data_IF_792919438186
#
_entry.id   IF_792919438186
#
_cell.length_a   1.000
_cell.length_b   1.000
_cell.length_c   1.000
_cell.angle_alpha   90.00
_cell.angle_beta   90.00
_cell.angle_gamma   90.00
#
_symmetry.space_group_name_H-M   'P 1'
#
loop_
_entity.id
_entity.type
_entity.pdbx_description
1 polymer ?
#
# COMPACT_ATOMS: atom_id res chain seq x y z
N UNK A 1 -16.96 -0.85 -1.59
CA UNK A 1 -17.00 -0.74 -3.02
C UNK A 1 -16.43 0.51 -3.58
N UNK A 2 -15.80 1.16 -3.12
CA UNK A 2 -15.77 2.05 -2.96
C UNK A 2 -13.79 2.55 -3.58
N UNK A 3 -13.42 1.14 -2.96
CA UNK A 3 -11.89 1.33 -3.05
C UNK A 3 -11.52 0.54 -4.38
N UNK A 4 -12.38 -0.13 -4.96
CA UNK A 4 -11.96 -1.00 -5.87
C UNK A 4 -11.99 -0.08 -7.23
N UNK A 5 -12.44 1.03 -7.39
CA UNK A 5 -12.28 1.92 -8.60
C UNK A 5 -11.28 2.29 -8.49
N UNK A 6 -10.35 3.00 -7.39
CA UNK A 6 -8.86 3.47 -7.85
C UNK A 6 -8.09 2.37 -8.35
N UNK A 7 -7.99 0.95 -7.45
CA UNK A 7 -7.02 -0.07 -7.90
C UNK A 7 -7.79 -0.36 -9.23
N UNK A 8 -8.91 -0.26 -9.89
CA UNK A 8 -8.88 -0.60 -11.80
C UNK A 8 -8.34 0.36 -12.15
N UNK A 9 -8.07 1.51 -11.84
CA UNK A 9 -7.40 3.02 -12.86
C UNK A 9 -6.15 2.39 -12.97
N UNK A 10 -5.61 1.65 -11.81
CA UNK A 10 -4.24 1.53 -11.91
C UNK A 10 -4.03 0.38 -12.73
N UNK A 11 -4.82 -0.53 -12.07
CA UNK A 11 -4.52 -1.88 -13.45
C UNK A 11 -4.41 -1.38 -15.17
N UNK A 12 -5.62 -0.51 -15.17
CA UNK A 12 -5.79 -0.08 -16.74
C UNK A 12 -4.43 0.84 -16.95
N UNK A 13 -3.35 1.40 -16.01
CA UNK A 13 -2.42 2.22 -16.29
C UNK A 13 -1.21 1.02 -16.14
N UNK A 14 -1.15 -0.23 -15.68
CA UNK A 14 -0.28 -1.21 -15.61
C UNK A 14 -0.50 -1.95 -17.14
N UNK A 15 -1.65 -2.15 -17.77
CA UNK A 15 -2.10 -2.74 -18.89
C UNK A 15 -2.17 -1.96 -20.33
N UNK A 16 -1.96 -0.19 -19.99
CA UNK A 16 -1.35 0.29 -21.04
C UNK A 16 0.18 0.65 -21.13
N UNK A 17 1.06 0.24 -20.04
CA UNK A 17 2.09 0.44 -19.78
C UNK A 17 2.87 -1.47 -19.48
N UNK A 18 3.43 -1.86 -20.29
CA UNK A 18 3.75 -3.27 -19.99
C UNK A 18 5.17 -3.83 -19.28
N UNK A 19 5.73 -1.73 -19.52
CA UNK A 19 7.06 -2.07 -18.92
C UNK A 19 6.99 -1.74 -17.56
N UNK A 20 6.22 -0.82 -17.17
CA UNK A 20 5.83 -0.56 -15.72
C UNK A 20 6.19 -1.57 -14.53
N UNK A 21 6.77 -1.93 -13.35
CA UNK A 21 6.77 -2.31 -12.22
C UNK A 21 6.12 -1.74 -11.25
N UNK A 22 5.66 -1.94 -10.32
CA UNK A 22 5.00 -1.51 -9.25
C UNK A 22 4.94 -2.02 -8.01
N UNK A 23 5.51 -1.14 -7.22
CA UNK A 23 5.96 -1.45 -5.68
C UNK A 23 4.42 -1.29 -5.06
N UNK A 24 4.05 -2.22 -4.13
CA UNK A 24 2.82 -1.94 -3.40
C UNK A 24 3.40 -1.48 -1.79
N UNK A 25 3.50 -0.28 -1.37
CA UNK A 25 3.41 -0.34 -0.14
C UNK A 25 2.28 -0.35 1.19
N UNK A 26 2.42 -1.22 2.23
CA UNK A 26 1.18 -0.76 3.07
C UNK A 26 1.87 -0.23 4.52
N UNK A 27 1.07 0.34 4.60
CA UNK A 27 1.38 1.20 6.16
C UNK A 27 0.18 1.16 7.38
N UNK A 28 0.33 1.22 8.56
CA UNK A 28 0.05 1.36 9.64
C UNK A 28 -0.03 2.75 10.16
N UNK A 29 -1.31 3.28 11.15
CA UNK A 29 -0.61 3.82 12.27
C UNK A 29 0.22 3.83 13.54
N UNK A 30 0.29 4.29 14.32
CA UNK A 30 1.06 4.37 15.60
C UNK A 30 0.30 3.23 16.84
N UNK A 31 -0.71 2.72 16.52
CA UNK A 31 -1.51 2.10 17.33
C UNK A 31 -0.67 0.00 17.60
N UNK A 32 -0.17 0.30 17.97
CA UNK A 32 0.78 -1.71 18.22
C UNK A 32 -0.88 -2.68 18.32
N UNK A 33 -0.17 -3.39 17.17
CA UNK A 33 -1.22 -4.60 17.27
C UNK A 33 -1.25 -5.33 18.39
N UNK A 34 -2.71 -5.66 18.80
CA UNK A 34 -2.98 -6.53 20.01
C UNK A 34 -2.44 -8.06 20.23
N UNK A 35 -1.62 -8.14 21.54
CA UNK A 35 -1.10 -9.57 21.26
C UNK A 35 -1.89 -10.36 21.35
N UNK A 36 -1.36 -11.86 20.42
CA UNK A 36 -2.56 -13.02 20.17
C UNK A 36 -3.82 -12.62 19.33
N UNK A 37 -3.43 -11.53 18.50
CA UNK A 37 -4.28 -11.26 17.42
C UNK A 37 -3.89 -11.88 15.83
N UNK A 38 -4.44 -11.60 15.05
CA UNK A 38 -4.44 -12.49 13.92
C UNK A 38 -2.98 -12.05 12.90
N UNK A 39 -2.53 -10.82 13.11
CA UNK A 39 -1.24 -10.26 12.90
C UNK A 39 -0.13 -10.17 14.24
N UNK A 40 0.77 -10.48 14.02
CA UNK A 40 1.99 -10.55 15.25
C UNK A 40 2.45 -8.97 15.86
N UNK A 41 2.39 -8.01 14.42
CA UNK A 41 2.96 -6.61 14.69
C UNK A 41 2.22 -6.09 13.15
N UNK A 42 2.30 -4.62 13.32
CA UNK A 42 2.36 -3.67 12.16
C UNK A 42 3.21 -4.35 11.41
N UNK A 43 4.14 -4.79 10.86
CA UNK A 43 5.02 -5.04 9.49
C UNK A 43 4.00 -6.45 9.24
N UNK A 44 3.81 -6.88 9.49
CA UNK A 44 2.66 -8.27 8.80
C UNK A 44 1.78 -7.39 8.72
N UNK A 45 1.23 -7.25 9.76
CA UNK A 45 -0.58 -6.37 9.00
C UNK A 45 -0.74 -5.93 7.48
N UNK A 46 0.52 -4.40 7.84
CA UNK A 46 0.79 -3.70 6.74
C UNK A 46 1.17 -4.71 5.21
N UNK A 47 2.28 -5.45 5.85
CA UNK A 47 2.43 -6.38 4.75
C UNK A 47 1.16 -7.45 3.83
N UNK A 48 0.30 -8.08 4.56
CA UNK A 48 -0.74 -8.52 4.73
C UNK A 48 -1.78 -8.05 3.51
N UNK A 49 -1.56 -6.52 3.92
CA UNK A 49 -2.76 -5.34 3.44
C UNK A 49 -1.69 -4.91 1.80
N UNK A 50 -0.68 -5.41 1.55
CA UNK A 50 -0.11 -5.13 0.43
C UNK A 50 0.25 -5.98 -0.71
N UNK A 51 0.13 -7.35 0.26
CA UNK A 51 0.25 -8.51 -0.74
C UNK A 51 -1.74 -8.64 -0.71
N UNK A 52 -2.89 -8.06 -0.17
CA UNK A 52 -4.21 -8.60 -0.55
C UNK A 52 -4.22 -7.38 -1.76
N UNK A 53 -3.56 -6.03 -1.97
CA UNK A 53 -3.46 -5.82 -3.18
C UNK A 53 -2.89 -5.99 -4.60
N UNK A 54 -1.74 -6.86 -4.14
CA UNK A 54 -1.24 -7.58 -5.38
C UNK A 54 -1.78 -8.78 -5.73
N UNK A 55 -2.63 -9.31 -5.04
CA UNK A 55 -3.32 -10.21 -5.53
C UNK A 55 -4.56 -10.16 -6.18
N UNK A 56 -5.28 -8.51 -5.61
CA UNK A 56 -5.92 -8.20 -6.42
C UNK A 56 -5.88 -7.79 -8.09
N UNK A 57 -4.55 -7.21 -8.21
CA UNK A 57 -4.15 -6.95 -9.45
C UNK A 57 -3.91 -8.03 -10.27
N UNK A 58 -2.71 -8.75 -9.60
CA UNK A 58 -2.86 -10.67 -10.40
C UNK A 58 -4.40 -10.96 -10.64
N UNK A 59 -5.25 -11.20 -10.15
CA UNK A 59 -6.50 -11.51 -10.31
C UNK A 59 -7.40 -10.56 -11.69
N UNK A 60 -6.69 -9.75 -11.79
CA UNK A 60 -7.20 -8.58 -13.07
C UNK A 60 -6.27 -8.79 -14.47
N UNK A 61 -5.10 -9.92 -14.08
CA UNK A 61 -4.60 -9.96 -15.15
C UNK A 61 -3.35 -9.46 -15.72
N UNK A 62 -2.47 -8.66 -14.42
CA UNK A 62 -1.31 -8.37 -14.43
C UNK A 62 -0.20 -9.07 -13.92
N UNK A 63 1.26 -9.30 -14.61
CA UNK A 63 2.13 -10.15 -14.63
C UNK A 63 2.41 -10.24 -12.65
N UNK A 64 2.59 -11.42 -12.56
CA UNK A 64 3.16 -11.20 -11.18
C UNK A 64 4.69 -10.71 -10.78
N UNK A 65 5.54 -11.07 -12.04
CA UNK A 65 6.34 -10.17 -11.95
C UNK A 65 6.80 -8.85 -12.23
N UNK A 66 5.82 -8.30 -12.60
CA UNK A 66 5.72 -6.64 -12.09
C UNK A 66 5.82 -6.36 -11.01
N UNK A 67 4.82 -7.10 -10.04
CA UNK A 67 4.25 -6.77 -8.80
C UNK A 67 5.20 -7.01 -7.43
N UNK A 68 5.63 -6.34 -7.02
CA UNK A 68 6.11 -6.36 -5.58
C UNK A 68 5.38 -5.77 -4.18
N UNK A 69 4.83 -6.35 -3.22
CA UNK A 69 4.49 -6.00 -2.32
C UNK A 69 5.53 -6.15 -0.67
N UNK A 70 5.11 -4.98 -0.14
CA UNK A 70 5.98 -4.61 1.34
C UNK A 70 5.02 -3.75 2.48
N UNK A 71 6.01 -4.65 3.27
CA UNK A 71 5.04 -3.76 4.59
C UNK A 71 5.83 -2.98 5.25
N UNK A 72 5.74 -1.47 5.59
CA UNK A 72 6.47 -0.53 6.16
C UNK A 72 5.70 -0.39 7.43
N UNK A 73 4.77 -0.98 8.18
CA UNK A 73 4.51 -0.55 9.40
C UNK A 73 4.22 0.76 9.93
N UNK A 74 4.54 1.38 11.42
CA UNK A 74 4.23 2.61 11.38
C UNK A 74 5.42 3.53 11.06
N UNK A 75 6.63 2.77 10.55
CA UNK A 75 7.96 3.01 10.29
C UNK A 75 7.89 4.51 9.59
N UNK A 76 6.98 4.69 8.43
CA UNK A 76 7.01 6.08 7.41
C UNK A 76 5.83 6.84 7.69
N UNK A 77 5.56 7.30 8.80
CA UNK A 77 4.06 8.02 8.75
C UNK A 77 4.09 9.53 8.04
N UNK A 78 3.00 9.62 7.17
CA UNK A 78 2.74 10.92 6.02
C UNK A 78 2.36 11.80 6.99
N UNK A 79 1.63 11.89 8.15
CA UNK A 79 1.38 12.59 8.98
C UNK A 79 1.76 12.40 10.62
N UNK A 80 2.81 13.23 11.36
CA UNK A 80 3.18 12.71 12.37
C UNK A 80 1.83 12.72 13.38
N UNK A 81 1.80 12.21 13.96
CA UNK A 81 0.32 11.75 15.07
C UNK A 81 0.95 12.37 16.60
N UNK A 82 2.21 12.72 16.74
CA UNK A 82 2.79 12.90 18.16
C UNK A 82 2.57 14.17 18.77
N UNK A 83 2.09 14.17 20.13
CA UNK A 83 1.24 15.42 20.30
C UNK A 83 -0.19 15.65 20.45
N UNK A 84 -0.67 14.70 19.18
CA UNK A 84 -1.99 14.98 18.94
C UNK A 84 -2.63 14.61 19.85
N UNK A 85 -3.74 15.47 20.35
CA UNK A 85 -5.03 14.59 20.93
C UNK A 85 -6.25 15.14 20.20
N UNK A 86 -7.26 13.75 20.44
CA UNK A 86 -9.02 13.76 19.75
C UNK A 86 -9.20 13.70 18.15
N UNK A 87 -9.52 14.68 17.70
CA UNK A 87 -9.93 14.65 16.60
C UNK A 87 -8.54 14.55 15.63
N UNK A 88 -7.71 15.55 16.08
CA UNK A 88 -6.71 15.61 15.28
C UNK A 88 -5.43 14.22 15.22
N UNK A 89 -5.94 13.62 16.32
CA UNK A 89 -4.96 12.53 15.96
C UNK A 89 -5.78 11.49 15.63
N UNK A 90 -6.69 10.87 15.23
CA UNK A 90 -7.92 10.06 15.06
C UNK A 90 -7.57 10.86 13.01
N UNK A 91 -7.16 11.82 12.86
CA UNK A 91 -7.42 12.44 11.29
C UNK A 91 -6.02 11.54 10.95
N UNK A 92 -4.62 12.27 11.43
CA UNK A 92 -3.43 11.79 11.14
C UNK A 92 -3.39 10.27 10.99
N UNK A 93 -3.41 9.65 12.23
CA UNK A 93 -3.83 8.35 11.81
C UNK A 93 -4.50 7.25 10.93
N UNK A 94 -6.02 8.23 10.41
CA UNK A 94 -6.08 7.47 9.57
C UNK A 94 -5.46 8.16 8.25
N UNK A 95 -4.93 9.21 8.32
CA UNK A 95 -3.94 9.23 7.03
C UNK A 95 -2.74 8.33 6.57
N UNK A 96 -2.34 7.65 7.98
CA UNK A 96 -1.02 6.63 7.86
C UNK A 96 -1.56 5.58 7.25
N UNK A 97 -2.13 5.34 8.02
CA UNK A 97 -3.09 3.89 7.79
C UNK A 97 -3.15 3.86 5.79
N UNK A 98 -2.71 3.39 5.16
CA UNK A 98 -3.14 3.53 3.78
C UNK A 98 -1.95 2.72 2.82
N UNK A 99 -2.34 2.47 1.60
CA UNK A 99 -1.83 1.67 0.69
C UNK A 99 -1.10 2.85 -0.01
N UNK A 100 0.31 2.95 -0.58
CA UNK A 100 1.06 3.36 -1.84
C UNK A 100 1.52 2.55 -2.39
N UNK A 101 2.14 3.30 -3.46
CA UNK A 101 1.82 2.76 -4.91
C UNK A 101 3.59 3.26 -5.47
N UNK A 102 4.81 2.74 -5.55
CA UNK A 102 5.82 3.36 -6.15
C UNK A 102 6.45 2.87 -7.62
N UNK A 103 6.63 3.63 -8.50
CA UNK A 103 7.07 2.64 -9.72
C UNK A 103 8.34 2.44 -9.79
N UNK A 104 8.53 1.42 -10.32
CA UNK A 104 9.95 0.27 -9.81
C UNK A 104 11.00 0.32 -11.31
N UNK A 105 11.42 0.98 -11.72
CA UNK A 105 12.44 0.86 -13.28
C UNK A 105 12.09 2.15 -13.70
N UNK A 106 12.93 1.70 -15.22
CA UNK A 106 13.50 2.62 -15.96
C UNK A 106 12.76 2.85 -16.86
N UNK A 107 11.56 4.00 -17.44
CA UNK A 107 11.42 4.21 -18.77
C UNK A 107 12.30 4.93 -19.70
N UNK A 108 12.76 3.49 -20.60
CA UNK A 108 13.48 4.18 -22.00
C UNK A 108 12.50 4.52 -22.61
N UNK A 109 12.35 5.79 -22.87
CA UNK A 109 11.62 6.16 -24.44
C UNK A 109 13.25 6.24 -25.21
N UNK A 110 12.38 5.53 -26.70
CA UNK A 110 13.47 5.14 -27.92
C UNK A 110 12.65 6.60 -28.01
N UNK A 111 13.33 7.65 -28.88
CA UNK A 111 13.20 8.49 -30.06
C UNK A 111 12.33 8.07 -31.01
#
# INVERSE_FOLDING_TARGET
PTSNRTLDKAVAVLKEFPDLKLEIQGHTDDVAIKKGGKYADNLELSKARAESVREYFIKKGIDQGRLSAKGLGETVPVESATGLKGRKLTIARSKNRRVEFQLVGSISVTP
#
